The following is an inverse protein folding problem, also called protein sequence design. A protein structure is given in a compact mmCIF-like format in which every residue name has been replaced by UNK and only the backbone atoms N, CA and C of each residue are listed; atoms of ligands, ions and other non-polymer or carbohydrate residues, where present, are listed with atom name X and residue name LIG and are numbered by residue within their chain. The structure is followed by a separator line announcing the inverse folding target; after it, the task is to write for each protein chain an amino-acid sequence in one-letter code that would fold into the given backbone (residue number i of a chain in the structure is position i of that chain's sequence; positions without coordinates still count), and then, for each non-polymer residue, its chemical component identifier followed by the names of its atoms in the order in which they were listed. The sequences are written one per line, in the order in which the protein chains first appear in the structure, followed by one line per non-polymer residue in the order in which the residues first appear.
data_IF_436993981968
#
_entry.id   IF_436993981968
#
_cell.length_a   1.000
_cell.length_b   1.000
_cell.length_c   1.000
_cell.angle_alpha   90.00
_cell.angle_beta   90.00
_cell.angle_gamma   90.00
#
_symmetry.space_group_name_H-M   'P 1'
#
loop_
_entity.id
_entity.type
_entity.pdbx_description
1 polymer ?
#
# COMPACT_ATOMS: atom_id res chain seq x y z
N UNK A 1 -11.92 -0.65 -2.16
CA UNK A 1 -10.72 -1.67 -2.46
C UNK A 1 -9.62 -0.69 -3.48
N UNK A 2 -10.84 -0.47 -4.58
CA UNK A 2 -9.54 -0.21 -6.03
C UNK A 2 -9.02 1.24 -5.20
N UNK A 3 -9.68 2.25 -4.46
CA UNK A 3 -9.29 3.89 -4.08
C UNK A 3 -7.97 3.05 -3.10
N UNK A 4 -7.96 2.02 -2.61
CA UNK A 4 -6.37 1.80 -1.39
C UNK A 4 -5.32 1.41 -2.22
N UNK A 5 -5.80 0.37 -3.26
CA UNK A 5 -4.46 -0.38 -4.23
C UNK A 5 -3.86 1.01 -4.96
N UNK A 6 -4.78 1.89 -5.69
CA UNK A 6 -4.29 2.40 -6.90
C UNK A 6 -3.84 3.50 -6.24
N UNK A 7 -3.63 4.21 -4.93
CA UNK A 7 -3.45 5.42 -4.29
C UNK A 7 -2.45 5.22 -3.64
N UNK A 8 -2.29 3.31 -3.19
CA UNK A 8 -0.85 3.39 -2.74
C UNK A 8 0.28 2.92 -3.96
N UNK A 9 0.10 2.37 -5.13
CA UNK A 9 0.63 2.71 -6.31
C UNK A 9 0.99 4.14 -6.70
N UNK A 10 0.60 4.95 -6.38
CA UNK A 10 0.82 6.31 -6.83
C UNK A 10 1.75 7.14 -6.07
N UNK A 11 1.40 6.71 -4.83
CA UNK A 11 2.40 7.35 -3.58
C UNK A 11 3.53 5.90 -3.19
N UNK A 12 4.00 5.05 -3.49
CA UNK A 12 5.04 3.76 -3.79
C UNK A 12 5.59 4.76 -4.97
N UNK A 13 4.95 5.45 -6.33
CA UNK A 13 6.27 6.16 -7.45
C UNK A 13 6.59 6.77 -6.83
N UNK A 14 5.86 7.90 -6.36
CA UNK A 14 6.31 9.19 -5.72
C UNK A 14 7.85 9.18 -4.81
N UNK A 15 7.22 7.91 -3.80
CA UNK A 15 8.20 7.90 -2.90
C UNK A 15 9.80 6.95 -3.50
N UNK A 16 9.16 6.35 -4.53
CA UNK A 16 10.77 5.63 -5.42
C UNK A 16 11.50 6.79 -6.05
N UNK A 17 10.69 7.41 -6.43
CA UNK A 17 11.72 9.16 -7.40
C UNK A 17 12.05 9.75 -6.16
N UNK A 18 11.73 10.16 -4.80
CA UNK A 18 12.14 10.77 -4.18
C UNK A 18 13.39 10.47 -3.19
N UNK A 19 13.64 8.81 -3.50
CA UNK A 19 14.38 7.91 -2.43
C UNK A 19 15.03 7.48 -3.45
N UNK A 20 15.24 7.93 -5.21
CA UNK A 20 15.87 7.67 -6.03
C UNK A 20 16.16 6.36 -6.11
N UNK A 21 15.06 5.00 -6.05
CA UNK A 21 14.92 3.80 -6.16
C UNK A 21 14.42 3.86 -7.32
N UNK A 22 14.58 2.92 -8.60
CA UNK A 22 13.94 2.56 -9.69
C UNK A 22 12.66 1.34 -9.89
N UNK A 23 12.10 1.72 -10.30
CA UNK A 23 10.54 1.08 -9.94
C UNK A 23 10.36 0.66 -11.36
N UNK A 24 10.28 -0.71 -12.02
CA UNK A 24 9.70 -1.28 -12.97
C UNK A 24 8.21 -1.59 -13.61
N UNK A 25 7.79 -2.17 -12.01
CA UNK A 25 6.06 -2.51 -11.96
C UNK A 25 5.96 -2.68 -10.54
N UNK A 26 4.49 -2.39 -9.97
CA UNK A 26 4.02 -2.73 -9.36
C UNK A 26 2.84 -3.40 -9.31
N UNK A 27 2.38 -4.27 -8.47
CA UNK A 27 1.07 -5.13 -8.12
C UNK A 27 0.95 -4.60 -6.64
N UNK A 28 -0.42 -4.29 -6.15
CA UNK A 28 -1.01 -4.03 -4.90
C UNK A 28 -2.42 -4.85 -5.49
N UNK A 29 -2.44 -5.58 -4.18
CA UNK A 29 -3.96 -6.33 -3.59
C UNK A 29 -4.34 -5.96 -2.84
N UNK A 30 -5.65 -5.46 -2.57
CA UNK A 30 -6.64 -4.91 -1.66
C UNK A 30 -7.73 -5.67 -0.99
N UNK A 31 -8.00 -6.06 0.31
CA UNK A 31 -9.51 -7.06 0.59
C UNK A 31 -9.55 -6.02 1.50
N UNK A 32 -10.89 -7.00 2.01
CA UNK A 32 -11.93 -6.56 3.02
C UNK A 32 -12.66 -7.47 3.26
N UNK A 33 -13.43 -7.82 4.54
CA UNK A 33 -14.70 -7.96 4.87
C UNK A 33 -15.75 -6.90 4.95
N UNK A 34 -17.19 -7.59 4.35
CA UNK A 34 -18.28 -6.46 4.22
C UNK A 34 -19.44 -7.28 4.75
N UNK A 35 -19.50 -6.89 6.09
CA UNK A 35 -20.02 -7.77 6.82
C UNK A 35 -21.89 -7.17 6.61
N UNK A 36 -22.16 -6.37 5.82
CA UNK A 36 -23.64 -5.56 5.25
C UNK A 36 -23.61 -4.79 4.64
N UNK A 37 -24.62 -3.85 3.98
CA UNK A 37 -24.83 -2.32 3.75
C UNK A 37 -24.66 -1.87 4.72
N UNK A 38 -24.07 -0.74 4.29
CA UNK A 38 -23.76 1.06 4.97
C UNK A 38 -23.01 0.33 6.66
N UNK A 39 -22.27 -0.84 6.80
CA UNK A 39 -21.45 -0.97 7.66
C UNK A 39 -20.01 -1.05 6.86
N UNK A 40 -19.28 -0.42 7.96
CA UNK A 40 -18.28 -0.85 7.90
C UNK A 40 -17.06 -1.51 7.28
N UNK A 41 -16.28 -1.49 6.69
CA UNK A 41 -15.39 -2.75 6.28
C UNK A 41 -14.40 -3.17 7.19
N UNK A 42 -14.39 -4.22 7.22
CA UNK A 42 -13.35 -5.22 8.32
C UNK A 42 -12.81 -5.87 7.78
N UNK A 43 -11.12 -6.03 8.59
CA UNK A 43 -10.20 -7.01 8.00
C UNK A 43 -9.70 -6.78 6.69
N UNK A 44 -9.79 -5.48 6.69
CA UNK A 44 -8.59 -4.43 5.74
C UNK A 44 -7.40 -4.75 5.53
N UNK A 45 -6.84 -5.56 4.24
CA UNK A 45 -5.31 -5.84 4.28
C UNK A 45 -4.93 -5.76 2.86
N UNK A 46 -3.61 -5.43 2.49
CA UNK A 46 -3.09 -5.00 1.59
C UNK A 46 -1.70 -6.01 1.03
N UNK A 47 -1.12 -6.43 0.10
CA UNK A 47 -0.21 -6.56 -0.24
C UNK A 47 0.53 -5.96 -1.60
N UNK A 48 1.62 -5.58 -1.47
CA UNK A 48 2.76 -5.09 -2.57
C UNK A 48 3.70 -6.03 -3.61
N UNK A 49 3.71 -6.46 -4.63
CA UNK A 49 4.64 -6.65 -4.85
C UNK A 49 5.28 -5.15 -6.02
N UNK A 50 6.88 -5.05 -5.90
CA UNK A 50 7.77 -4.31 -6.54
C UNK A 50 8.72 -5.10 -7.48
N UNK A 51 8.42 -4.91 -8.98
CA UNK A 51 9.60 -5.08 -9.66
C UNK A 51 10.66 -4.06 -9.53
N UNK A 52 11.83 -4.48 -9.14
CA UNK A 52 12.60 -3.72 -8.96
C UNK A 52 14.24 -4.06 -9.30
N UNK A 53 15.09 -3.39 -10.01
CA UNK A 53 16.49 -3.97 -10.55
C UNK A 53 17.61 -3.13 -8.94
N UNK A 54 17.10 -3.01 -8.19
CA UNK A 54 17.47 -2.18 -6.86
C UNK A 54 17.25 -3.44 -5.84
N UNK A 55 18.24 -2.98 -4.48
CA UNK A 55 18.29 -4.37 -4.18
C UNK A 55 17.27 -4.75 -3.09
N UNK A 56 16.71 -5.73 -3.02
CA UNK A 56 15.47 -5.81 -1.84
C UNK A 56 15.28 -5.42 -0.30
N UNK A 57 16.48 -4.89 0.30
CA UNK A 57 16.71 -4.27 1.47
C UNK A 57 16.20 -3.12 1.00
N UNK A 58 16.86 -2.32 -0.14
CA UNK A 58 16.17 -0.93 -1.02
C UNK A 58 14.52 -0.73 -0.97
N UNK A 59 14.15 -1.92 -2.00
CA UNK A 59 12.84 -2.28 -1.89
C UNK A 59 11.98 -2.52 -0.89
N UNK A 60 12.42 -2.89 0.31
CA UNK A 60 11.70 -3.49 1.53
C UNK A 60 11.64 -2.13 2.35
N UNK A 61 12.58 -1.30 2.01
CA UNK A 61 12.55 0.17 2.94
C UNK A 61 11.37 1.19 2.20
N UNK A 62 11.44 1.15 1.09
CA UNK A 62 10.30 1.97 0.10
C UNK A 62 9.24 1.63 0.26
N UNK A 63 8.67 0.36 0.44
CA UNK A 63 7.47 -0.06 0.82
C UNK A 63 6.86 0.18 2.27
N UNK A 64 8.05 0.31 3.27
CA UNK A 64 7.82 0.57 4.41
C UNK A 64 7.56 2.24 4.68
N UNK A 65 8.23 3.29 4.05
CA UNK A 65 8.32 4.18 4.07
C UNK A 65 6.79 4.83 3.51
N UNK A 66 6.87 4.50 2.12
CA UNK A 66 5.30 4.48 1.79
C UNK A 66 4.20 3.98 2.50
N UNK A 67 4.07 2.72 2.90
CA UNK A 67 2.98 2.11 4.18
C UNK A 67 2.65 3.25 4.87
N UNK A 68 3.81 4.22 5.66
CA UNK A 68 3.65 5.06 6.62
C UNK A 68 3.16 6.61 6.13
N UNK A 69 3.51 6.81 4.79
CA UNK A 69 2.57 8.19 4.44
C UNK A 69 1.44 8.02 3.23
N UNK A 70 0.86 6.79 3.23
CA UNK A 70 -0.05 6.52 2.17
C UNK A 70 -1.28 7.25 2.73
N UNK A 71 -1.65 8.38 1.73
CA UNK A 71 -2.80 9.02 2.64
C UNK A 71 -4.07 8.85 2.52
N UNK A 72 -4.42 7.84 1.74
CA UNK A 72 -5.83 7.38 2.19
C UNK A 72 -6.02 6.27 3.00
N UNK A 73 -4.84 5.38 3.08
CA UNK A 73 -4.56 4.27 4.07
C UNK A 73 -4.54 4.83 5.20
N UNK A 74 -3.73 6.41 5.73
CA UNK A 74 -3.92 6.85 6.99
C UNK A 74 -5.16 7.85 7.17
N UNK A 75 -6.13 7.92 5.92
CA UNK A 75 -7.72 8.50 6.11
C UNK A 75 -8.15 7.38 7.09
N UNK A 76 -8.15 6.14 6.17
CA UNK A 76 -8.85 4.94 6.81
C UNK A 76 -8.69 4.62 8.06
N UNK A 77 -7.64 4.51 8.58
CA UNK A 77 -6.84 4.41 9.29
C UNK A 77 -7.08 5.25 11.10
N UNK A 78 -7.75 6.30 10.38
CA UNK A 78 -8.06 6.84 11.82
C UNK A 78 -9.82 6.27 12.26
N UNK A 79 -10.45 5.55 11.48
CA UNK A 79 -11.40 4.71 11.71
C UNK A 79 -11.13 3.25 11.92
N UNK A 80 -10.85 2.48 11.30
CA UNK A 80 -10.54 1.23 10.86
C UNK A 80 -9.30 0.78 10.46
N UNK A 81 -8.54 -0.56 11.14
CA UNK A 81 -7.91 -1.05 11.17
C UNK A 81 -7.44 -1.08 9.43
N UNK A 82 -6.25 -0.74 8.90
CA UNK A 82 -5.51 -1.36 7.58
C UNK A 82 -4.40 -2.05 7.75
N UNK A 83 -3.98 -3.19 7.12
CA UNK A 83 -2.81 -3.74 7.34
C UNK A 83 -2.14 -3.71 5.96
N UNK A 84 -0.61 -4.10 6.16
CA UNK A 84 0.20 -4.34 4.88
C UNK A 84 0.47 -5.70 5.09
N UNK A 85 0.34 -6.60 4.76
CA UNK A 85 0.54 -7.76 4.31
C UNK A 85 2.06 -8.33 3.51
N UNK A 86 3.28 -8.49 4.97
CA UNK A 86 4.41 -8.58 3.60
C UNK A 86 4.15 -9.99 3.26
N UNK A 87 4.32 -10.20 1.52
CA UNK A 87 4.38 -10.65 0.74
C UNK A 87 6.03 -11.20 1.29
#
# INVERSE_FOLDING_TARGET
MLALATCYCNDLYREAERLHIPVEGVVVEATADFPGIGLAATNIRYAVMVSSPAKAEDVAELVRQTDAVAEVHNTIRAGAAVVLNNG
#
